data_IF_186986300917
#
_entry.id   IF_186986300917
#
_cell.length_a   1.000
_cell.length_b   1.000
_cell.length_c   1.000
_cell.angle_alpha   90.00
_cell.angle_beta   90.00
_cell.angle_gamma   90.00
#
_symmetry.space_group_name_H-M   'P 1'
#
loop_
_entity.id
_entity.type
_entity.pdbx_description
1 polymer ?
#
# COMPACT_ATOMS: atom_id res chain seq x y z
N UNK A 1 -9.71 -57.13 -26.84
CA UNK A 1 -11.02 -56.11 -26.45
C UNK A 1 -11.26 -54.93 -26.69
N UNK A 2 -12.16 -54.48 -27.85
CA UNK A 2 -12.83 -53.67 -28.08
C UNK A 2 -13.34 -52.33 -27.38
N UNK A 3 -13.58 -51.39 -27.50
CA UNK A 3 -14.87 -50.06 -27.04
C UNK A 3 -14.00 -49.36 -26.51
N UNK A 4 -14.29 -48.06 -26.14
CA UNK A 4 -15.05 -47.27 -26.91
C UNK A 4 -14.74 -45.84 -26.75
N UNK A 5 -14.78 -45.00 -27.74
CA UNK A 5 -14.27 -43.56 -27.40
C UNK A 5 -15.32 -42.57 -28.00
N UNK A 6 -16.01 -42.07 -26.87
CA UNK A 6 -17.09 -41.53 -27.24
C UNK A 6 -16.63 -39.54 -27.94
N UNK A 7 -17.01 -39.33 -29.02
CA UNK A 7 -17.16 -38.29 -29.61
C UNK A 7 -17.64 -37.29 -29.19
N UNK A 8 -17.71 -35.85 -29.59
CA UNK A 8 -18.41 -34.30 -29.84
C UNK A 8 -17.41 -33.27 -30.07
N UNK A 9 -17.81 -33.56 -31.12
CA UNK A 9 -17.18 -31.93 -32.11
C UNK A 9 -18.59 -31.13 -32.13
N UNK A 10 -18.53 -29.94 -31.73
CA UNK A 10 -19.46 -28.95 -31.79
C UNK A 10 -19.32 -27.92 -33.14
N UNK A 11 -19.76 -27.72 -33.97
CA UNK A 11 -19.00 -26.77 -35.09
C UNK A 11 -20.86 -25.76 -35.39
N UNK A 12 -20.72 -24.58 -34.53
CA UNK A 12 -21.94 -24.09 -35.39
C UNK A 12 -21.33 -22.64 -36.16
N UNK A 13 -21.55 -22.72 -37.45
CA UNK A 13 -20.91 -21.29 -38.37
C UNK A 13 -21.83 -20.20 -38.50
N UNK A 14 -21.23 -19.07 -37.69
CA UNK A 14 -21.59 -17.83 -38.92
C UNK A 14 -23.35 -17.25 -38.42
N UNK A 15 -23.51 -15.99 -38.76
CA UNK A 15 -23.95 -15.47 -39.28
C UNK A 15 -23.48 -13.57 -39.53
N UNK A 16 -22.92 -13.18 -40.67
CA UNK A 16 -22.10 -11.54 -40.63
C UNK A 16 -23.84 -11.42 -41.39
N UNK A 17 -24.02 -9.83 -41.05
CA UNK A 17 -24.73 -9.05 -41.85
C UNK A 17 -24.22 -7.66 -41.83
N UNK A 18 -24.43 -7.00 -43.03
CA UNK A 18 -23.49 -5.92 -43.41
C UNK A 18 -24.78 -4.69 -43.56
N UNK A 19 -24.34 -3.64 -43.90
CA UNK A 19 -24.85 -2.59 -44.35
C UNK A 19 -25.74 -1.40 -43.26
N UNK A 20 -25.42 0.08 -43.61
CA UNK A 20 -25.03 0.87 -44.20
C UNK A 20 -25.07 2.67 -43.30
N UNK A 21 -23.51 3.18 -43.35
CA UNK A 21 -23.50 4.34 -44.49
C UNK A 21 -24.68 5.62 -43.55
N UNK A 22 -23.74 6.84 -43.59
CA UNK A 22 -23.92 7.74 -43.97
C UNK A 22 -23.21 8.84 -43.14
N UNK A 23 -22.58 9.65 -43.33
CA UNK A 23 -22.46 10.89 -42.03
C UNK A 23 -20.88 11.13 -42.03
N UNK A 24 -20.55 11.92 -43.42
CA UNK A 24 -19.65 12.62 -43.71
C UNK A 24 -19.41 13.98 -43.20
N UNK A 25 -18.62 14.99 -42.53
CA UNK A 25 -18.64 16.08 -42.56
C UNK A 25 -16.71 16.52 -42.33
N UNK A 26 -16.17 16.48 -43.87
CA UNK A 26 -15.34 17.52 -43.80
C UNK A 26 -15.06 19.22 -42.86
N UNK A 27 -13.74 19.45 -42.15
CA UNK A 27 -13.40 20.68 -41.79
C UNK A 27 -12.27 20.92 -41.61
N UNK A 28 -11.83 21.45 -42.70
CA UNK A 28 -10.20 21.98 -43.22
C UNK A 28 -10.21 23.61 -42.01
N UNK A 29 -9.14 23.36 -41.69
CA UNK A 29 -8.36 24.81 -41.93
C UNK A 29 -7.77 25.32 -40.53
N UNK A 30 -6.33 25.57 -40.95
CA UNK A 30 -5.49 26.44 -39.83
C UNK A 30 -4.95 25.83 -38.61
N UNK A 31 -3.17 26.03 -38.53
CA UNK A 31 -2.50 27.00 -38.59
C UNK A 31 -2.36 27.93 -38.18
N UNK A 32 -1.44 28.14 -37.20
CA UNK A 32 -1.36 28.88 -35.70
C UNK A 32 -1.02 28.68 -34.39
N UNK A 33 0.70 28.02 -34.52
CA UNK A 33 1.13 27.98 -33.59
C UNK A 33 0.87 29.58 -32.52
N UNK A 34 0.18 29.56 -31.42
CA UNK A 34 -0.15 30.79 -30.87
C UNK A 34 0.63 29.93 -29.21
N UNK A 35 1.43 30.33 -28.85
CA UNK A 35 2.09 30.47 -27.52
C UNK A 35 1.05 30.77 -26.37
N UNK A 36 -0.04 29.55 -25.67
CA UNK A 36 -0.68 29.95 -24.67
C UNK A 36 -0.21 31.32 -23.68
N UNK A 37 -0.68 32.22 -23.62
CA UNK A 37 -0.01 33.15 -23.06
C UNK A 37 -0.10 32.80 -21.30
N UNK A 38 0.89 32.92 -20.38
CA UNK A 38 0.15 32.70 -19.32
C UNK A 38 -0.28 34.28 -18.77
N UNK A 39 -1.36 33.68 -17.53
CA UNK A 39 -2.56 34.62 -17.79
C UNK A 39 -1.56 35.36 -16.25
N UNK A 40 -0.87 36.80 -16.62
CA UNK A 40 -0.63 37.58 -15.59
C UNK A 40 -1.98 37.75 -14.26
N UNK A 41 -2.14 37.27 -13.67
CA UNK A 41 -2.69 37.53 -12.21
C UNK A 41 -2.11 38.48 -11.65
N UNK A 42 -1.71 39.95 -11.91
CA UNK A 42 -1.54 40.67 -11.70
C UNK A 42 -3.20 41.36 -10.35
N UNK A 43 -2.70 41.53 -9.41
CA UNK A 43 -3.77 41.35 -7.60
C UNK A 43 -3.45 42.64 -7.51
N UNK A 44 -3.88 44.33 -8.18
CA UNK A 44 -4.19 45.82 -7.43
C UNK A 44 -4.01 45.34 -5.59
N UNK A 45 -3.59 45.98 -4.89
CA UNK A 45 -3.95 45.27 -3.11
C UNK A 45 -5.07 46.31 -3.14
N UNK A 46 -6.22 45.82 -2.63
CA UNK A 46 -7.22 46.86 -2.38
C UNK A 46 -6.58 47.78 -0.67
N UNK A 47 -7.32 48.88 -0.68
CA UNK A 47 -7.09 49.63 0.21
C UNK A 47 -7.01 49.67 2.07
N UNK A 48 -7.13 48.18 2.13
CA UNK A 48 -6.35 47.55 3.17
C UNK A 48 -5.29 46.99 3.74
N UNK A 49 -4.35 46.73 2.62
CA UNK A 49 -3.23 45.88 2.65
C UNK A 49 -2.35 45.88 3.50
N UNK A 50 -2.48 46.02 4.88
CA UNK A 50 -0.97 46.13 5.47
C UNK A 50 -0.12 44.19 5.24
N UNK A 51 0.58 44.04 4.82
CA UNK A 51 0.74 42.92 5.40
C UNK A 51 0.94 42.60 7.18
N UNK A 52 -0.09 41.51 7.28
CA UNK A 52 0.53 40.90 8.73
C UNK A 52 1.64 40.55 8.85
N UNK A 53 2.72 41.18 9.45
CA UNK A 53 3.91 40.28 9.70
C UNK A 53 3.51 38.83 10.46
N UNK A 54 3.69 37.63 9.95
CA UNK A 54 3.84 36.89 11.50
C UNK A 54 4.31 37.10 12.52
N UNK A 55 3.61 37.15 13.68
CA UNK A 55 4.24 37.26 15.37
C UNK A 55 4.54 36.68 15.53
N UNK A 56 5.65 35.81 15.09
CA UNK A 56 6.46 35.01 15.85
C UNK A 56 7.48 34.12 14.65
N UNK A 57 8.64 33.42 14.98
CA UNK A 57 9.14 32.60 14.42
C UNK A 57 8.07 31.45 13.54
N UNK A 58 8.18 31.33 12.32
CA UNK A 58 7.74 30.10 11.54
C UNK A 58 8.35 29.17 11.93
N UNK A 59 8.08 27.92 12.25
CA UNK A 59 8.90 27.11 12.23
C UNK A 59 9.63 26.73 10.92
N UNK A 60 10.47 26.31 10.93
CA UNK A 60 10.98 25.88 10.19
C UNK A 60 11.59 24.05 10.01
N UNK A 61 10.09 23.44 9.62
CA UNK A 61 10.41 22.02 9.51
C UNK A 61 10.97 21.75 8.53
N UNK A 62 12.29 20.76 8.62
CA UNK A 62 13.12 20.39 8.05
C UNK A 62 12.54 19.51 6.93
N UNK A 63 13.08 19.34 5.95
CA UNK A 63 12.55 18.78 4.71
C UNK A 63 12.08 17.12 5.23
N UNK A 64 12.96 16.59 6.06
CA UNK A 64 12.66 15.34 6.60
C UNK A 64 11.39 15.23 7.44
N UNK A 65 11.25 16.65 8.65
CA UNK A 65 9.76 16.53 9.25
C UNK A 65 8.75 16.89 8.46
N UNK A 66 9.01 17.21 6.74
CA UNK A 66 7.91 17.63 6.28
C UNK A 66 7.49 16.27 5.11
N UNK A 67 8.47 15.51 4.89
CA UNK A 67 8.57 14.07 4.75
C UNK A 67 7.48 13.32 5.44
N UNK A 68 7.90 13.77 6.95
CA UNK A 68 7.36 12.86 8.24
C UNK A 68 5.78 13.01 8.16
N UNK A 69 5.50 14.46 8.02
CA UNK A 69 4.25 14.86 8.43
C UNK A 69 3.20 13.78 7.53
N UNK A 70 3.69 13.98 6.33
CA UNK A 70 3.25 12.90 5.05
C UNK A 70 2.92 11.61 5.11
N UNK A 71 3.78 11.35 6.32
CA UNK A 71 4.11 9.54 6.08
C UNK A 71 3.49 9.48 7.55
N UNK A 72 2.81 7.98 7.24
CA UNK A 72 2.14 7.44 8.70
C UNK A 72 3.31 6.70 9.74
N UNK A 73 4.26 6.81 8.96
CA UNK A 73 5.38 6.35 9.52
C UNK A 73 5.51 6.90 10.98
N UNK A 74 5.41 8.05 11.55
CA UNK A 74 5.58 8.61 12.85
C UNK A 74 4.97 8.08 13.96
N UNK A 75 3.72 7.45 13.71
CA UNK A 75 2.72 6.96 14.53
C UNK A 75 3.38 5.38 15.16
N UNK A 76 4.27 5.00 14.05
CA UNK A 76 5.05 3.77 14.56
C UNK A 76 6.48 3.61 14.96
N UNK A 77 6.60 5.18 15.06
CA UNK A 77 8.22 5.28 15.48
C UNK A 77 8.04 5.92 16.84
N UNK A 78 9.03 5.96 17.74
CA UNK A 78 9.20 6.54 18.62
C UNK A 78 8.40 6.07 20.36
N UNK A 79 8.25 6.73 21.34
CA UNK A 79 8.13 6.61 22.46
C UNK A 79 6.05 6.57 22.32
N UNK A 80 5.93 7.49 21.74
CA UNK A 80 4.31 8.05 21.98
C UNK A 80 4.01 7.90 20.22
N UNK A 81 2.89 7.52 19.69
CA UNK A 81 2.05 7.67 18.72
C UNK A 81 2.24 9.44 18.02
N UNK A 82 3.12 9.49 16.70
CA UNK A 82 2.77 11.14 16.06
C UNK A 82 1.46 11.37 15.42
N UNK A 83 0.39 12.04 15.82
CA UNK A 83 -0.65 11.83 14.64
C UNK A 83 -0.43 12.89 13.77
N UNK A 84 -1.33 12.41 12.58
CA UNK A 84 -1.38 13.01 11.56
C UNK A 84 -2.32 13.77 11.14
N UNK A 85 -2.42 14.81 11.21
CA UNK A 85 -3.43 16.03 11.48
C UNK A 85 -3.98 16.20 9.99
N UNK A 86 -3.86 15.53 9.21
CA UNK A 86 -3.94 15.95 7.28
C UNK A 86 -5.27 14.75 7.15
N UNK A 87 -4.76 13.51 8.64
CA UNK A 87 -5.47 12.42 8.09
C UNK A 87 -7.21 12.16 8.27
N UNK A 88 -8.12 11.25 7.39
CA UNK A 88 -9.33 11.27 7.32
C UNK A 88 -9.63 10.88 9.27
N UNK A 89 -10.63 11.73 9.14
CA UNK A 89 -11.40 11.40 10.95
C UNK A 89 -11.64 10.08 10.34
N UNK A 90 -12.11 8.89 11.54
CA UNK A 90 -12.63 7.67 11.47
C UNK A 90 -13.99 7.76 11.39
N UNK A 91 -14.65 6.93 10.63
CA UNK A 91 -16.16 7.77 9.82
C UNK A 91 -17.23 6.32 11.26
N UNK A 92 -17.64 6.98 11.00
CA UNK A 92 -19.26 6.21 11.94
C UNK A 92 -19.47 4.85 11.93
N UNK A 93 -19.23 4.56 10.29
CA UNK A 93 -19.75 3.77 9.79
C UNK A 93 -18.95 3.47 8.51
N UNK A 94 -19.30 2.31 7.79
CA UNK A 94 -18.59 1.79 6.89
C UNK A 94 -16.97 1.38 6.55
N UNK A 95 -15.98 1.71 5.07
CA UNK A 95 -14.92 1.11 5.20
C UNK A 95 -14.32 2.37 6.20
N UNK A 96 -13.50 1.28 7.15
CA UNK A 96 -12.06 2.32 7.51
C UNK A 96 -10.63 2.27 6.76
N UNK A 97 -10.08 2.65 6.11
CA UNK A 97 -8.87 2.41 5.14
C UNK A 97 -7.88 3.00 6.27
N UNK A 98 -7.07 1.67 5.98
CA UNK A 98 -5.88 1.38 6.51
C UNK A 98 -4.25 1.30 6.03
N UNK A 99 -3.60 1.52 6.87
CA UNK A 99 -2.10 1.66 6.37
C UNK A 99 -1.27 0.59 7.30
N UNK A 100 -0.78 -0.09 7.13
CA UNK A 100 0.10 -1.28 8.19
C UNK A 100 1.72 -1.18 7.68
N UNK A 101 2.45 -0.51 8.75
CA UNK A 101 3.96 -0.41 9.04
C UNK A 101 4.43 -2.05 9.34
N UNK A 102 5.16 -2.68 8.38
CA UNK A 102 5.86 -4.04 8.78
C UNK A 102 6.97 -3.99 8.55
N UNK A 103 8.12 -4.10 9.45
CA UNK A 103 9.92 -4.04 9.37
C UNK A 103 10.32 -2.95 8.54
N UNK A 104 9.37 -2.08 8.33
CA UNK A 104 10.06 -0.68 7.44
C UNK A 104 8.69 -0.87 6.26
N UNK A 105 7.98 -1.77 5.84
CA UNK A 105 6.97 -1.88 4.58
C UNK A 105 6.12 -1.30 4.81
N UNK A 106 5.63 -0.94 4.09
CA UNK A 106 4.13 0.28 4.32
C UNK A 106 3.11 -1.05 3.07
N UNK A 107 2.14 -1.55 3.96
CA UNK A 107 0.82 -1.75 2.59
C UNK A 107 -0.24 -0.90 3.05
N UNK A 108 -1.35 -1.11 1.98
CA UNK A 108 -2.70 -0.22 2.18
C UNK A 108 -3.52 -1.41 1.75
N UNK A 109 -4.61 -1.04 2.49
CA UNK A 109 -5.89 -2.01 2.77
C UNK A 109 -6.90 -0.89 2.60
N UNK A 110 -7.95 -0.71 1.44
CA UNK A 110 -9.39 -0.19 1.55
C UNK A 110 -10.38 -0.48 2.74
N UNK A 111 -10.33 -2.31 2.67
CA UNK A 111 -11.32 -2.95 3.58
C UNK A 111 -12.10 -3.82 2.79
N UNK A 112 -12.34 -3.58 1.31
CA UNK A 112 -13.05 -4.41 0.28
C UNK A 112 -12.37 -5.68 0.49
N UNK A 113 -11.59 -6.24 0.55
CA UNK A 113 -11.32 -8.12 0.43
C UNK A 113 -10.38 -7.82 -1.28
N UNK A 114 -10.37 -6.92 -1.65
CA UNK A 114 -9.39 -6.67 -2.82
C UNK A 114 -8.25 -6.22 -2.69
N UNK A 115 -7.40 -6.55 -3.86
CA UNK A 115 -6.14 -5.75 -4.40
C UNK A 115 -5.88 -4.21 -4.24
N UNK A 116 -6.10 -3.91 -2.72
CA UNK A 116 -6.29 -2.53 -3.05
C UNK A 116 -5.06 -1.80 -3.35
N UNK A 117 -4.24 -2.22 -4.36
CA UNK A 117 -2.58 -1.01 -4.77
C UNK A 117 -3.55 0.16 -5.82
N UNK A 118 -4.37 0.73 -4.64
CA UNK A 118 -5.02 2.00 -5.81
C UNK A 118 -3.71 2.90 -6.65
N UNK A 119 -2.61 2.58 -5.75
CA UNK A 119 -1.38 3.90 -6.05
C UNK A 119 -0.56 3.32 -5.29
N UNK A 120 0.73 2.83 -6.06
CA UNK A 120 2.25 2.40 -5.86
C UNK A 120 2.86 3.80 -4.56
N UNK A 121 2.35 4.78 -5.03
CA UNK A 121 2.44 5.66 -3.89
C UNK A 121 1.83 5.93 -2.79
N UNK A 122 2.62 6.67 -1.49
CA UNK A 122 2.12 7.19 -0.22
C UNK A 122 0.49 7.10 -0.61
N UNK A 123 -0.34 6.83 0.25
CA UNK A 123 -1.54 7.10 0.40
C UNK A 123 -1.63 8.33 1.09
N UNK A 124 -2.49 9.38 0.47
CA UNK A 124 -2.56 10.61 0.64
C UNK A 124 -3.30 10.69 2.06
N UNK A 125 -3.00 11.12 2.94
CA UNK A 125 -3.19 11.60 4.34
C UNK A 125 -4.83 11.32 4.23
N UNK A 126 -5.61 12.69 3.60
CA UNK A 126 -7.17 12.92 3.88
C UNK A 126 -7.67 11.27 3.31
N UNK A 127 -7.22 10.19 2.70
CA UNK A 127 -7.76 9.07 2.67
C UNK A 127 -7.58 7.70 3.55
N UNK A 128 -6.81 8.25 4.65
CA UNK A 128 -6.48 7.21 5.95
C UNK A 128 -7.00 7.34 6.77
N UNK A 129 -8.02 6.45 7.43
CA UNK A 129 -8.49 6.44 8.69
C UNK A 129 -7.72 5.77 9.82
N UNK A 130 -6.53 4.67 9.64
CA UNK A 130 -5.88 3.73 10.78
C UNK A 130 -4.76 3.58 10.01
N UNK A 131 -3.67 3.39 11.19
CA UNK A 131 -2.93 2.97 11.15
C UNK A 131 -2.19 1.78 11.95
N UNK A 132 -2.18 0.62 11.51
CA UNK A 132 -1.50 -0.30 12.27
C UNK A 132 -0.12 -0.89 12.22
N UNK A 133 0.97 -0.27 13.39
CA UNK A 133 2.02 -0.71 13.54
C UNK A 133 2.35 -2.22 14.44
N UNK A 134 3.31 -2.94 12.92
CA UNK A 134 3.70 -4.06 13.79
C UNK A 134 5.41 -3.99 14.30
N UNK A 135 4.99 -4.49 15.51
CA UNK A 135 6.42 -4.30 16.53
C UNK A 135 6.59 -5.87 16.53
N UNK A 136 7.84 -6.21 16.20
CA UNK A 136 8.15 -7.55 16.18
C UNK A 136 8.79 -8.12 17.75
N UNK A 137 8.36 -9.35 18.23
CA UNK A 137 8.42 -9.45 19.32
C UNK A 137 8.94 -11.19 19.37
N UNK A 138 9.74 -11.75 18.62
CA UNK A 138 10.63 -12.77 18.45
C UNK A 138 10.10 -13.77 17.19
N UNK A 139 10.99 -14.84 17.40
CA UNK A 139 10.91 -15.95 16.61
C UNK A 139 9.72 -17.04 17.20
N UNK A 140 9.03 -17.27 15.62
CA UNK A 140 8.45 -18.59 16.06
C UNK A 140 9.10 -20.04 15.54
N UNK A 141 8.12 -21.03 15.40
CA UNK A 141 8.77 -22.17 15.07
C UNK A 141 9.56 -22.22 13.45
N UNK A 142 10.83 -23.05 13.34
CA UNK A 142 10.85 -23.38 12.40
C UNK A 142 10.16 -23.25 10.84
N UNK A 143 10.31 -22.96 9.84
CA UNK A 143 9.37 -23.11 8.36
C UNK A 143 10.37 -24.28 7.94
N UNK A 144 11.73 -23.78 7.29
CA UNK A 144 12.15 -24.29 6.48
C UNK A 144 13.89 -24.13 6.18
N UNK A 145 14.77 -24.89 6.02
CA UNK A 145 15.91 -24.94 5.78
C UNK A 145 16.36 -25.31 4.23
N UNK A 146 16.35 -24.15 4.05
CA UNK A 146 17.06 -24.20 2.38
C UNK A 146 18.71 -23.68 2.07
N UNK A 147 19.08 -24.78 1.93
CA UNK A 147 20.79 -25.56 1.36
C UNK A 147 20.63 -25.05 -0.01
N UNK A 148 21.46 -24.71 -0.31
CA UNK A 148 22.14 -24.55 -1.47
C UNK A 148 24.00 -24.70 -1.97
N UNK A 149 23.89 -25.59 -3.04
CA UNK A 149 25.29 -25.92 -3.72
C UNK A 149 25.62 -25.49 -4.68
N UNK A 150 27.07 -25.20 -5.09
CA UNK A 150 26.82 -24.62 -6.76
C UNK A 150 28.32 -25.52 -6.53
N UNK A 151 28.77 -25.72 -8.09
CA UNK A 151 30.41 -26.73 -7.96
C UNK A 151 31.28 -25.45 -7.68
N UNK A 152 31.19 -23.90 -7.81
CA UNK A 152 32.26 -23.20 -7.62
C UNK A 152 32.14 -22.49 -6.55
N UNK A 153 31.43 -22.47 -5.05
CA UNK A 153 30.97 -21.59 -4.10
C UNK A 153 31.11 -22.57 -3.19
N UNK A 154 31.20 -21.86 -1.75
CA UNK A 154 30.80 -22.64 -0.52
C UNK A 154 29.27 -22.68 -0.61
N UNK A 155 28.88 -24.27 0.07
CA UNK A 155 27.33 -24.20 0.11
C UNK A 155 26.98 -23.45 1.04
N UNK A 156 25.60 -22.92 1.32
CA UNK A 156 24.92 -21.99 2.02
C UNK A 156 23.74 -22.44 2.81
N UNK A 157 22.97 -22.15 3.53
CA UNK A 157 22.13 -22.44 4.46
C UNK A 157 21.62 -21.46 4.55
N UNK A 158 20.23 -21.25 4.34
CA UNK A 158 19.06 -19.77 4.90
C UNK A 158 18.17 -20.56 5.46
N UNK A 159 17.90 -20.62 6.96
CA UNK A 159 17.08 -21.74 8.17
C UNK A 159 15.58 -19.71 8.05
N UNK A 160 14.73 -20.08 7.97
CA UNK A 160 13.77 -19.16 7.50
C UNK A 160 12.85 -19.82 8.86
N UNK A 161 12.67 -18.88 9.67
CA UNK A 161 11.94 -19.09 10.87
C UNK A 161 10.16 -18.09 10.57
N UNK A 162 9.20 -18.75 11.66
CA UNK A 162 7.92 -17.82 11.98
C UNK A 162 8.21 -16.37 12.30
N UNK A 163 8.08 -14.91 12.02
CA UNK A 163 7.95 -14.32 12.85
C UNK A 163 6.89 -14.18 13.84
N UNK A 164 6.97 -13.80 15.18
CA UNK A 164 5.98 -13.47 16.04
C UNK A 164 5.76 -11.41 16.04
N UNK A 165 4.78 -11.23 16.11
CA UNK A 165 4.72 -9.64 16.17
C UNK A 165 3.63 -9.59 16.98
N UNK A 166 3.37 -8.24 17.45
CA UNK A 166 2.26 -7.47 18.04
C UNK A 166 1.42 -6.09 17.51
N UNK A 167 0.35 -6.34 16.57
CA UNK A 167 0.13 -5.05 16.24
C UNK A 167 -0.75 -4.04 17.57
N UNK A 168 -0.27 -3.14 16.87
CA UNK A 168 -1.20 -1.87 17.46
C UNK A 168 -1.55 -0.87 16.71
N UNK A 169 -3.22 -1.18 16.44
CA UNK A 169 -4.11 -0.72 15.63
C UNK A 169 -4.29 1.24 16.27
N UNK A 170 -3.80 2.79 15.41
CA UNK A 170 -4.32 3.55 15.74
C UNK A 170 -5.18 4.51 14.95
N UNK A 171 -5.83 5.46 15.54
CA UNK A 171 -6.63 6.48 14.78
C UNK A 171 -5.09 7.13 14.27
N UNK A 172 -5.38 7.55 12.65
CA UNK A 172 -4.40 8.47 12.04
C UNK A 172 -4.27 9.97 12.60
N UNK A 173 -5.44 10.33 12.70
CA UNK A 173 -5.63 11.82 12.92
C UNK A 173 -5.46 12.22 14.11
N UNK A 174 -5.47 11.51 15.11
CA UNK A 174 -5.95 11.84 16.80
C UNK A 174 -4.37 10.92 17.08
N UNK A 175 -3.87 9.87 16.48
CA UNK A 175 -2.65 8.91 17.28
C UNK A 175 -3.71 8.03 18.55
N UNK A 176 -4.84 8.20 18.76
CA UNK A 176 -5.47 7.48 19.90
C UNK A 176 -5.18 5.87 19.63
N UNK A 177 -4.98 4.76 20.38
CA UNK A 177 -4.95 3.28 20.44
C UNK A 177 -6.41 3.17 19.78
N UNK A 178 -6.73 2.18 19.29
CA UNK A 178 -8.03 1.22 19.04
C UNK A 178 -7.80 -0.12 19.22
N UNK A 179 -6.46 -0.53 19.14
CA UNK A 179 -6.64 -1.84 19.40
C UNK A 179 -5.28 -2.77 19.64
N UNK A 180 -5.00 -3.54 20.36
CA UNK A 180 -4.01 -4.66 20.30
C UNK A 180 -4.24 -5.82 19.81
N UNK A 181 -3.38 -6.46 18.37
CA UNK A 181 -3.77 -7.65 18.44
C UNK A 181 -2.23 -8.40 18.18
N UNK A 182 -2.02 -9.82 18.58
CA UNK A 182 -1.07 -10.76 18.29
C UNK A 182 -1.11 -11.44 16.85
N UNK A 183 -0.15 -11.71 15.98
CA UNK A 183 -0.07 -11.78 14.58
C UNK A 183 1.10 -12.71 14.80
N UNK A 184 1.22 -14.33 13.76
CA UNK A 184 2.17 -14.39 13.28
C UNK A 184 2.37 -14.17 11.88
N UNK A 185 3.94 -14.26 11.75
CA UNK A 185 4.53 -13.80 10.14
C UNK A 185 3.90 -15.18 9.08
N UNK A 186 4.60 -15.26 7.97
CA UNK A 186 4.00 -16.12 7.26
C UNK A 186 4.49 -17.54 7.56
N UNK A 187 3.77 -18.48 7.61
CA UNK A 187 3.24 -19.89 7.83
C UNK A 187 4.24 -20.87 7.04
N UNK A 188 4.45 -20.82 6.19
CA UNK A 188 5.23 -21.31 4.58
C UNK A 188 6.28 -20.53 4.04
N UNK A 189 7.48 -21.29 3.51
CA UNK A 189 8.12 -20.72 3.03
C UNK A 189 8.90 -21.51 1.78
N UNK A 190 8.93 -21.23 0.14
CA UNK A 190 9.32 -21.67 -0.94
C UNK A 190 11.15 -21.07 -0.39
N UNK A 191 12.00 -22.14 -0.84
CA UNK A 191 13.49 -21.62 -1.36
C UNK A 191 13.36 -21.28 -2.73
N UNK A 192 14.28 -19.98 -2.63
CA UNK A 192 14.31 -18.63 -4.16
C UNK A 192 15.65 -20.10 -4.98
N UNK A 193 15.68 -20.10 -5.94
CA UNK A 193 16.72 -20.78 -6.95
C UNK A 193 18.09 -19.86 -7.06
N UNK A 194 17.57 -18.67 -6.63
CA UNK A 194 18.81 -17.58 -6.21
C UNK A 194 18.78 -17.04 -5.48
N UNK A 195 20.05 -17.20 -4.59
CA UNK A 195 20.67 -16.64 -3.31
C UNK A 195 22.05 -15.72 -3.56
N UNK A 196 22.16 -14.98 -3.25
CA UNK A 196 24.00 -14.20 -3.31
C UNK A 196 24.64 -15.30 -2.61
N UNK A 197 25.68 -15.21 -2.76
CA UNK A 197 27.12 -16.53 -2.22
C UNK A 197 27.06 -15.20 -0.76
N UNK A 198 27.70 -16.14 0.38
CA UNK A 198 27.78 -15.96 1.10
C UNK A 198 27.51 -17.05 2.50
N UNK A 199 27.77 -16.42 3.90
CA UNK A 199 27.73 -16.72 4.56
C UNK A 199 26.34 -17.90 5.18
N UNK A 200 26.05 -18.88 6.16
CA UNK A 200 24.47 -19.42 6.78
C UNK A 200 23.87 -17.47 6.77
N UNK A 201 22.78 -18.38 7.12
CA UNK A 201 21.31 -17.11 7.33
C UNK A 201 20.81 -17.17 8.10
N UNK A 202 20.33 -16.60 8.71
CA UNK A 202 18.72 -16.59 9.51
C UNK A 202 17.64 -15.58 9.03
N UNK A 203 16.36 -15.93 8.71
CA UNK A 203 15.46 -15.18 7.79
C UNK A 203 14.33 -15.80 8.88
N UNK A 204 13.24 -14.25 9.82
CA UNK A 204 12.31 -14.41 10.20
C UNK A 204 11.11 -13.74 9.22
N UNK A 205 10.05 -14.78 9.25
CA UNK A 205 8.86 -14.14 7.82
C UNK A 205 8.45 -13.47 8.62
N UNK A 206 8.03 -11.60 7.88
CA UNK A 206 7.26 -11.06 8.16
C UNK A 206 5.49 -12.08 7.62
N UNK A 207 4.69 -11.44 8.07
CA UNK A 207 3.17 -11.55 7.90
C UNK A 207 2.82 -11.40 5.97
N UNK A 208 2.01 -12.28 5.54
CA UNK A 208 1.93 -11.75 3.95
C UNK A 208 0.20 -10.73 4.26
N UNK A 209 -0.15 -10.17 2.92
CA UNK A 209 -1.14 -9.54 2.71
C UNK A 209 -2.31 -10.38 3.26
N UNK A 210 -2.39 -11.75 2.88
CA UNK A 210 -3.45 -12.54 3.30
C UNK A 210 -3.82 -12.84 4.99
N UNK A 211 -2.49 -12.86 5.69
CA UNK A 211 -2.67 -12.82 7.30
C UNK A 211 -2.78 -10.64 7.83
N UNK A 212 -2.49 -9.88 7.01
CA UNK A 212 -2.53 -8.91 7.08
C UNK A 212 -4.14 -8.52 7.31
N UNK A 213 -4.84 -8.95 6.29
CA UNK A 213 -6.15 -8.79 5.96
C UNK A 213 -7.20 -9.78 7.04
N UNK A 214 -6.46 -10.93 6.90
CA UNK A 214 -6.91 -11.62 8.08
C UNK A 214 -7.31 -11.11 9.54
N UNK A 215 -6.60 -10.33 9.93
CA UNK A 215 -6.46 -9.67 11.32
C UNK A 215 -6.61 -8.80 11.77
N UNK A 216 -6.23 -7.89 10.05
CA UNK A 216 -6.92 -6.30 9.99
C UNK A 216 -8.20 -5.75 9.82
N UNK A 217 -8.53 -7.10 9.10
CA UNK A 217 -10.32 -6.75 8.32
C UNK A 217 -11.13 -6.19 9.06
N UNK A 218 -11.22 -6.73 10.51
CA UNK A 218 -12.25 -6.40 11.57
C UNK A 218 -12.34 -4.89 11.59
N UNK A 219 -11.07 -4.42 11.72
CA UNK A 219 -10.47 -2.78 11.63
C UNK A 219 -11.03 -2.21 10.81
N UNK A 220 -10.80 -2.70 9.40
CA UNK A 220 -11.00 -1.92 7.78
C UNK A 220 -12.43 -2.31 7.38
N UNK A 221 -13.35 -2.88 8.19
CA UNK A 221 -14.74 -2.90 7.95
C UNK A 221 -15.28 -2.00 8.99
N UNK A 222 -14.66 -2.05 9.75
CA UNK A 222 -15.71 -0.83 10.96
C UNK A 222 -16.02 -2.06 12.02
N UNK A 223 -15.94 -2.92 12.33
CA UNK A 223 -16.87 -3.88 12.64
C UNK A 223 -15.85 -3.95 13.94
N UNK A 224 -16.78 -3.85 15.04
CA UNK A 224 -16.18 -3.91 16.65
C UNK A 224 -15.08 -5.03 17.11
N UNK A 225 -13.94 -5.44 17.22
CA UNK A 225 -12.79 -6.42 17.36
C UNK A 225 -13.46 -6.99 18.28
#
# INVERSE_FOLDING_TARGET
MQARFWGGVVVLLGVALLVGLLGRSSGESGGGGTEAAVPDFSVEPGPSGQPVAPSGPVPVTTAEERFDLFSFRGICQGEAPRPVPRAARVSASGLHPLVVHVNGLLHQFAGSGGRDRVDPFTPLPEQVQLVACAEYQGRGKLLKECRYTAPDAAPRTITHYEGRYRMRVYEALTGRLIGIQGMAGQTSVSCTPFVKEGADSVVTEAPDDAALRAVLGPYARGARP
#
